data_IF_736493576097
#
_entry.id   IF_736493576097
#
_cell.length_a   1.000
_cell.length_b   1.000
_cell.length_c   1.000
_cell.angle_alpha   90.00
_cell.angle_beta   90.00
_cell.angle_gamma   90.00
#
_symmetry.space_group_name_H-M   'P 1'
#
loop_
_entity.id
_entity.type
_entity.pdbx_description
1 polymer ?
#
# COMPACT_ATOMS: atom_id res chain seq x y z
N UNK A 1 4.08 -0.06 1.67
CA UNK A 1 4.81 -0.95 2.38
C UNK A 1 5.95 -1.05 2.52
N UNK A 2 7.22 -1.47 3.10
CA UNK A 2 8.72 -1.48 3.51
C UNK A 2 8.51 -3.24 3.53
N UNK A 3 9.76 -3.66 2.77
CA UNK A 3 10.15 -5.19 3.02
C UNK A 3 10.71 -4.91 3.75
N UNK A 4 11.03 -5.70 4.92
CA UNK A 4 11.87 -6.34 5.51
C UNK A 4 13.42 -7.33 5.31
N UNK A 5 14.44 -6.46 5.30
CA UNK A 5 15.69 -6.61 4.74
C UNK A 5 16.20 -8.72 5.72
N UNK A 6 15.69 -8.84 6.50
CA UNK A 6 15.74 -9.74 7.57
C UNK A 6 16.76 -9.50 8.72
N UNK A 7 17.24 -10.43 8.94
CA UNK A 7 18.01 -10.42 10.15
C UNK A 7 17.54 -9.63 11.17
N UNK A 8 18.11 -8.43 11.86
CA UNK A 8 18.11 -7.65 13.01
C UNK A 8 17.23 -6.55 12.43
N UNK A 9 17.28 -6.01 10.76
CA UNK A 9 16.78 -5.08 10.16
C UNK A 9 17.26 -3.65 10.30
N UNK A 10 18.86 -4.20 10.13
CA UNK A 10 19.52 -2.97 10.19
C UNK A 10 20.03 -2.99 8.20
N UNK A 11 19.84 -3.65 7.96
CA UNK A 11 20.10 -3.54 5.94
C UNK A 11 19.20 -2.49 5.41
N UNK A 12 18.85 -2.93 4.12
CA UNK A 12 18.38 -1.84 3.25
C UNK A 12 16.55 -2.36 2.95
N UNK A 13 15.61 -1.29 3.72
CA UNK A 13 14.71 -1.52 3.14
C UNK A 13 13.87 -1.60 1.49
N UNK A 14 13.00 -2.11 1.59
CA UNK A 14 12.65 -2.01 0.10
C UNK A 14 10.99 -2.09 0.24
N UNK A 15 11.03 -0.51 -0.73
CA UNK A 15 9.39 0.14 -1.14
C UNK A 15 8.74 -0.29 -1.71
N UNK A 16 7.11 -0.93 -1.05
CA UNK A 16 6.75 -1.03 -2.40
C UNK A 16 5.55 -0.41 -2.29
N UNK A 17 4.94 0.30 -3.91
CA UNK A 17 4.17 1.15 -3.53
C UNK A 17 2.49 0.47 -3.55
N UNK A 18 1.65 0.16 -2.90
CA UNK A 18 0.12 0.11 -2.72
C UNK A 18 -0.67 0.73 -2.58
N UNK A 19 -0.15 1.92 -3.28
CA UNK A 19 -1.90 2.98 -2.95
C UNK A 19 -1.58 3.97 -3.88
N UNK A 20 -2.79 4.52 -4.62
CA UNK A 20 -3.08 5.69 -5.48
C UNK A 20 -1.72 6.72 -5.08
N UNK A 21 -1.20 7.66 -5.99
CA UNK A 21 -0.40 8.92 -6.10
C UNK A 21 -1.09 9.76 -5.59
N UNK A 22 -2.75 10.07 -5.37
CA UNK A 22 -3.17 11.06 -4.08
C UNK A 22 -3.08 10.80 -3.06
N UNK A 23 -3.14 12.31 -2.51
CA UNK A 23 -2.87 12.24 -0.75
C UNK A 23 -4.46 11.53 -0.48
N UNK A 24 -4.49 10.97 1.04
CA UNK A 24 -5.81 11.20 1.16
C UNK A 24 -5.37 10.51 2.98
N UNK A 25 -6.40 10.16 4.16
CA UNK A 25 -6.26 10.10 5.54
C UNK A 25 -6.70 8.53 5.36
N UNK A 26 -5.50 7.86 5.91
CA UNK A 26 -5.50 6.67 6.40
C UNK A 26 -5.70 6.10 7.79
N UNK A 27 -6.98 5.83 8.02
CA UNK A 27 -6.99 5.80 9.59
C UNK A 27 -6.73 4.12 10.66
N UNK A 28 -7.12 3.03 9.44
CA UNK A 28 -7.14 1.92 10.05
C UNK A 28 -6.56 1.05 9.26
N UNK A 29 -5.88 0.11 9.94
CA UNK A 29 -5.47 -1.59 8.80
C UNK A 29 -6.17 -2.51 9.51
N UNK A 30 -7.05 -3.67 9.03
CA UNK A 30 -7.30 -4.67 9.26
C UNK A 30 -6.30 -6.03 8.32
N UNK A 31 -5.71 -6.79 8.82
CA UNK A 31 -5.01 -8.03 7.79
C UNK A 31 -5.85 -9.18 7.92
N UNK A 32 -6.14 -9.66 7.10
CA UNK A 32 -7.03 -10.89 7.51
C UNK A 32 -7.36 -11.51 5.71
N UNK A 33 -7.26 -12.52 5.49
CA UNK A 33 -7.06 -13.40 5.28
C UNK A 33 -8.56 -13.78 4.00
N UNK A 34 -8.89 -12.91 2.87
CA UNK A 34 -10.94 -12.32 3.05
C UNK A 34 -11.03 -13.11 1.87
N UNK A 35 -10.25 -13.87 0.94
CA UNK A 35 -11.11 -15.24 0.13
C UNK A 35 -10.72 -16.15 0.45
N UNK A 36 -9.66 -16.71 1.18
CA UNK A 36 -9.31 -17.78 1.81
C UNK A 36 -8.26 -18.21 0.69
N UNK A 37 -7.36 -17.70 -0.12
CA UNK A 37 -6.18 -18.47 -0.59
C UNK A 37 -5.05 -18.67 0.33
N UNK A 38 -5.24 -18.14 1.39
CA UNK A 38 -3.75 -18.65 2.58
C UNK A 38 -2.84 -17.74 2.42
N UNK A 39 -3.04 -15.96 1.69
CA UNK A 39 -2.46 -14.82 1.96
C UNK A 39 -3.40 -13.66 2.99
N UNK A 40 -2.61 -12.95 3.15
CA UNK A 40 -2.78 -11.70 4.18
C UNK A 40 -3.25 -10.37 3.57
N UNK A 41 -4.45 -10.27 3.29
CA UNK A 41 -5.51 -9.30 2.71
C UNK A 41 -4.84 -7.93 3.36
N UNK A 42 -5.38 -6.58 2.91
CA UNK A 42 -5.47 -5.42 4.17
C UNK A 42 -6.80 -4.68 3.60
N UNK A 43 -7.63 -4.01 4.51
CA UNK A 43 -8.87 -3.86 4.61
C UNK A 43 -8.37 -1.97 5.31
N UNK A 44 -8.89 -1.24 4.66
CA UNK A 44 -8.46 -0.13 4.94
C UNK A 44 -9.72 1.14 5.53
N UNK A 45 -9.71 1.90 5.61
CA UNK A 45 -10.38 3.43 5.04
C UNK A 45 -9.68 4.40 4.68
N UNK A 46 -10.45 5.25 3.66
CA UNK A 46 -9.61 6.07 3.19
C UNK A 46 -10.71 7.78 3.16
N UNK A 47 -9.84 8.82 3.57
CA UNK A 47 -10.84 10.07 3.60
C UNK A 47 -9.94 11.01 2.95
N UNK A 48 -10.71 12.14 2.28
CA UNK A 48 -10.13 13.69 2.04
C UNK A 48 -9.16 13.18 0.90
N UNK A 49 -9.85 12.46 0.00
CA UNK A 49 -9.21 11.62 -1.38
C UNK A 49 -9.91 11.49 -2.28
N UNK A 50 -11.30 12.41 -2.42
CA UNK A 50 -12.15 12.26 -3.40
C UNK A 50 -11.58 12.15 -5.08
N UNK A 51 -12.02 11.38 -5.74
CA UNK A 51 -13.40 10.41 -5.41
C UNK A 51 -13.10 8.97 -4.75
N UNK A 52 -12.07 8.92 -4.34
CA UNK A 52 -11.66 7.50 -3.97
C UNK A 52 -11.71 7.68 -2.50
N UNK A 53 -12.75 8.47 -2.01
CA UNK A 53 -13.30 8.18 -0.10
C UNK A 53 -13.59 6.66 -0.46
N UNK A 54 -13.56 6.26 0.68
CA UNK A 54 -14.24 4.78 1.70
C UNK A 54 -13.49 4.05 1.82
N UNK A 55 -14.37 2.23 1.87
CA UNK A 55 -13.43 1.61 2.28
C UNK A 55 -12.67 0.70 0.93
N UNK A 56 -11.48 0.27 1.55
CA UNK A 56 -10.66 0.01 0.39
C UNK A 56 -10.56 -1.78 1.06
N UNK A 57 -10.26 -2.39 -0.26
CA UNK A 57 -9.67 -3.54 0.20
C UNK A 57 -8.05 -3.78 -0.77
N UNK A 58 -7.18 -4.24 -0.53
CA UNK A 58 -5.91 -4.54 -1.19
C UNK A 58 -5.78 -6.41 -0.90
N UNK A 59 -6.13 -6.77 -1.89
CA UNK A 59 -5.86 -8.11 -2.07
C UNK A 59 -4.17 -8.60 -2.45
N UNK A 60 -3.71 -9.60 -1.71
CA UNK A 60 -2.32 -9.68 -2.28
C UNK A 60 -2.52 -10.86 -3.00
N UNK A 61 -2.18 -10.68 -4.56
CA UNK A 61 -2.37 -12.12 -5.19
C UNK A 61 -0.94 -12.11 -5.53
N UNK A 62 -0.74 -13.64 -5.36
CA UNK A 62 1.07 -14.61 -5.55
C UNK A 62 0.98 -14.99 -6.84
N UNK A 63 1.72 -14.87 -7.84
CA UNK A 63 1.93 -15.12 -8.92
C UNK A 63 3.16 -15.54 -9.53
N UNK A 64 3.70 -16.33 -9.89
CA UNK A 64 4.90 -16.83 -10.34
C UNK A 64 6.02 -15.59 -11.41
N UNK A 65 4.88 -14.46 -11.86
CA UNK A 65 5.36 -13.40 -12.65
C UNK A 65 4.83 -12.11 -11.76
N UNK A 66 4.80 -11.71 -10.95
CA UNK A 66 4.03 -11.05 -10.07
C UNK A 66 4.44 -9.55 -10.90
N UNK A 67 3.35 -9.02 -10.93
CA UNK A 67 3.07 -7.32 -11.53
C UNK A 67 2.71 -5.76 -10.28
N UNK A 68 3.54 -5.01 -10.55
CA UNK A 68 2.89 -3.94 -9.23
C UNK A 68 1.66 -3.52 -9.79
N UNK A 69 0.80 -3.74 -8.72
CA UNK A 69 -0.93 -3.24 -8.81
C UNK A 69 -0.51 -1.69 -9.07
N UNK A 70 0.25 -0.83 -9.05
CA UNK A 70 0.52 0.49 -9.00
C UNK A 70 1.88 0.74 -9.51
N UNK A 71 2.08 1.61 -10.22
CA UNK A 71 3.38 2.13 -10.64
C UNK A 71 3.79 3.18 -9.70
N UNK A 72 5.46 3.46 -9.34
CA UNK A 72 6.17 4.18 -8.52
C UNK A 72 5.64 5.17 -8.54
N UNK A 73 5.24 5.71 -7.26
CA UNK A 73 5.25 7.41 -6.70
C UNK A 73 6.75 8.06 -7.31
N UNK A 74 6.49 9.43 -7.94
CA UNK A 74 7.40 9.79 -8.49
C UNK A 74 7.39 11.05 -7.61
N UNK A 75 8.52 11.86 -7.58
CA UNK A 75 8.63 13.05 -7.00
C UNK A 75 7.73 14.42 -7.13
N UNK A 76 7.48 14.32 -8.25
CA UNK A 76 6.71 15.09 -9.57
C UNK A 76 5.35 14.66 -8.82
N UNK A 77 5.00 13.87 -8.63
CA UNK A 77 3.60 13.74 -7.81
C UNK A 77 3.69 13.84 -6.52
N UNK A 78 4.57 14.53 -6.18
CA UNK A 78 4.36 15.15 -4.81
C UNK A 78 4.15 16.71 -4.35
N UNK A 79 3.68 17.47 -5.07
CA UNK A 79 3.35 18.77 -5.11
C UNK A 79 1.97 19.07 -4.21
N UNK A 80 1.30 17.95 -4.14
CA UNK A 80 -0.50 17.81 -3.40
C UNK A 80 0.54 17.10 -2.09
N UNK A 81 1.19 17.09 -1.68
CA UNK A 81 1.97 16.32 -0.29
C UNK A 81 3.31 17.11 -0.37
N UNK A 82 3.17 18.44 0.76
CA UNK A 82 4.07 19.13 0.88
C UNK A 82 4.35 17.96 2.18
N UNK A 83 5.92 17.65 2.26
CA UNK A 83 6.49 17.73 3.55
C UNK A 83 6.58 18.93 4.45
N UNK A 84 6.11 18.12 5.46
CA UNK A 84 6.12 19.10 6.83
C UNK A 84 7.93 19.52 7.00
#
# INVERSE_FOLDING_TARGET
WFEHPGGDGTGDWIRHDISRRKRGMYDKFIARDADGDGDVDFFGTRGNSAPYDGVYWLEQVRSEMPRPAFERARDEDSPEMPLP
#
